data_IF_080048648456
#
_entry.id   IF_080048648456
#
_cell.length_a   1.000
_cell.length_b   1.000
_cell.length_c   1.000
_cell.angle_alpha   90.00
_cell.angle_beta   90.00
_cell.angle_gamma   90.00
#
_symmetry.space_group_name_H-M   'P 1'
#
loop_
_entity.id
_entity.type
_entity.pdbx_description
1 polymer ?
#
# COMPACT_ATOMS: atom_id res chain seq x y z
N UNK A 1 18.04 3.83 -71.58
CA UNK A 1 16.33 3.80 -71.77
C UNK A 1 16.10 2.70 -71.69
N UNK A 2 15.57 1.83 -70.28
CA UNK A 2 15.43 0.52 -70.12
C UNK A 2 13.71 0.82 -69.35
N UNK A 3 12.91 -0.36 -70.60
CA UNK A 3 12.10 -0.48 -70.79
C UNK A 3 10.61 -0.35 -69.12
N UNK A 4 9.66 0.31 -68.97
CA UNK A 4 8.73 0.00 -68.16
C UNK A 4 7.71 -1.16 -68.42
N UNK A 5 7.44 -1.39 -67.72
CA UNK A 5 5.96 -2.82 -68.42
C UNK A 5 4.94 -2.45 -67.44
N UNK A 6 3.76 -2.70 -67.99
CA UNK A 6 2.89 -2.24 -67.75
C UNK A 6 2.30 -3.68 -67.24
N UNK A 7 1.87 -3.52 -65.80
CA UNK A 7 0.86 -4.70 -64.99
C UNK A 7 -0.37 -3.97 -65.53
N UNK A 8 -1.70 -4.85 -66.13
CA UNK A 8 -2.99 -4.56 -66.41
C UNK A 8 -3.90 -5.03 -65.01
N UNK A 9 -4.82 -4.74 -64.36
CA UNK A 9 -5.86 -4.74 -63.89
C UNK A 9 -6.35 -5.86 -63.09
N UNK A 10 -6.40 -5.11 -62.24
CA UNK A 10 -7.49 -5.55 -60.73
C UNK A 10 -9.10 -4.98 -61.01
N UNK A 11 -9.79 -5.72 -61.01
CA UNK A 11 -11.40 -5.33 -61.12
C UNK A 11 -11.61 -4.94 -59.77
N UNK A 12 -12.60 -3.84 -59.80
CA UNK A 12 -13.55 -3.47 -58.78
C UNK A 12 -14.53 -4.64 -59.21
N UNK A 13 -15.03 -5.21 -57.92
CA UNK A 13 -15.78 -5.67 -57.32
C UNK A 13 -16.27 -5.60 -55.91
N UNK A 14 -17.85 -4.93 -55.83
CA UNK A 14 -18.24 -4.47 -55.06
C UNK A 14 -19.04 -6.40 -54.10
N UNK A 15 -18.41 -6.17 -52.99
CA UNK A 15 -19.53 -7.69 -52.39
C UNK A 15 -19.66 -6.99 -51.16
N UNK A 16 -20.71 -6.32 -50.34
CA UNK A 16 -22.05 -6.51 -49.68
C UNK A 16 -21.63 -7.33 -48.25
N UNK A 17 -20.97 -6.63 -47.33
CA UNK A 17 -21.88 -6.67 -46.13
C UNK A 17 -22.49 -8.00 -45.89
N UNK A 18 -21.52 -8.46 -44.50
CA UNK A 18 -21.68 -9.25 -43.51
C UNK A 18 -20.93 -9.24 -42.17
N UNK A 19 -19.97 -7.91 -42.03
CA UNK A 19 -19.20 -8.72 -40.59
C UNK A 19 -19.75 -8.13 -39.36
N UNK A 20 -20.29 -9.02 -38.94
CA UNK A 20 -20.18 -8.92 -37.67
C UNK A 20 -20.11 -7.71 -36.87
N UNK A 21 -21.57 -7.52 -36.35
CA UNK A 21 -21.76 -6.24 -34.83
C UNK A 21 -21.56 -7.11 -34.00
N UNK A 22 -20.24 -7.78 -33.74
CA UNK A 22 -19.64 -8.28 -32.36
C UNK A 22 -19.98 -6.93 -31.08
N UNK A 23 -21.08 -6.99 -30.58
CA UNK A 23 -21.18 -6.10 -29.49
C UNK A 23 -19.98 -5.83 -28.71
N UNK A 24 -19.23 -5.15 -28.93
CA UNK A 24 -18.47 -4.45 -28.04
C UNK A 24 -19.36 -3.85 -27.01
N UNK A 25 -19.75 -5.22 -26.34
CA UNK A 25 -20.57 -4.12 -24.79
C UNK A 25 -19.34 -3.76 -23.95
N UNK A 26 -19.05 -2.42 -24.23
CA UNK A 26 -18.24 -1.65 -23.21
C UNK A 26 -18.71 -1.90 -22.16
N UNK A 27 -18.34 -2.87 -21.58
CA UNK A 27 -18.56 -2.84 -19.66
C UNK A 27 -18.15 -1.27 -19.50
N UNK A 28 -18.80 -0.53 -19.47
CA UNK A 28 -18.69 0.61 -18.88
C UNK A 28 -18.20 0.89 -17.24
N UNK A 29 -17.13 1.52 -16.88
CA UNK A 29 -16.87 0.88 -15.21
C UNK A 29 -17.94 1.65 -14.56
N UNK A 30 -18.52 -0.14 -13.60
CA UNK A 30 -19.13 0.12 -12.48
C UNK A 30 -18.92 0.72 -11.20
N UNK A 31 -18.78 2.38 -11.18
CA UNK A 31 -18.15 2.86 -10.53
C UNK A 31 -19.40 3.49 -9.82
N UNK A 32 -20.09 2.98 -8.89
CA UNK A 32 -20.98 3.80 -8.35
C UNK A 32 -21.46 2.74 -6.98
N UNK A 33 -20.67 2.19 -6.22
CA UNK A 33 -20.76 1.52 -4.96
C UNK A 33 -21.39 2.47 -3.89
N UNK A 34 -22.81 2.90 -4.27
CA UNK A 34 -23.59 3.97 -3.22
C UNK A 34 -22.96 4.10 -1.79
N UNK A 35 -23.16 5.46 -1.10
CA UNK A 35 -22.52 5.96 0.13
C UNK A 35 -23.43 4.71 1.16
N UNK A 36 -22.75 4.09 2.04
CA UNK A 36 -23.14 3.12 2.63
C UNK A 36 -24.37 4.34 4.00
N UNK A 37 -25.51 3.78 4.18
CA UNK A 37 -26.26 4.36 4.97
C UNK A 37 -26.01 4.69 6.59
N UNK A 38 -25.53 5.20 7.63
CA UNK A 38 -25.73 4.84 9.12
C UNK A 38 -26.37 3.93 9.62
N UNK A 39 -26.20 2.72 10.10
CA UNK A 39 -26.96 2.00 11.01
C UNK A 39 -26.89 0.69 10.02
N UNK A 40 -26.62 0.35 8.95
CA UNK A 40 -26.39 -0.34 7.70
C UNK A 40 -25.38 -1.76 8.47
N UNK A 41 -25.81 -3.24 8.58
CA UNK A 41 -24.98 -3.69 9.27
C UNK A 41 -23.85 -4.70 8.26
N UNK A 42 -23.27 -5.03 8.33
CA UNK A 42 -21.97 -5.30 7.51
C UNK A 42 -21.28 -6.36 8.30
N UNK A 43 -20.97 -7.29 7.48
CA UNK A 43 -20.50 -8.90 8.32
C UNK A 43 -19.58 -9.85 7.09
N UNK A 44 -18.09 -10.09 7.30
CA UNK A 44 -17.30 -10.97 6.49
C UNK A 44 -16.74 -10.36 5.50
N UNK A 45 -17.16 -8.77 5.04
CA UNK A 45 -16.69 -8.59 4.17
C UNK A 45 -17.60 -7.04 3.72
N UNK A 46 -16.09 -5.80 3.64
CA UNK A 46 -16.61 -5.10 3.23
C UNK A 46 -16.36 -4.24 1.74
N UNK A 47 -16.94 -3.53 0.99
CA UNK A 47 -17.04 -3.56 0.00
C UNK A 47 -17.09 -2.46 0.24
N UNK A 48 -15.70 -1.35 -0.63
CA UNK A 48 -15.32 0.41 -0.84
C UNK A 48 -15.04 0.64 -1.70
N UNK A 49 -15.55 1.58 -2.90
CA UNK A 49 -14.49 1.75 -4.31
C UNK A 49 -14.64 0.78 -5.18
N UNK A 50 -15.57 -0.48 -5.70
CA UNK A 50 -14.61 -2.12 -6.15
C UNK A 50 -13.29 -2.75 -5.25
N UNK A 51 -13.42 -2.46 -4.04
CA UNK A 51 -12.44 -2.88 -3.31
C UNK A 51 -12.67 -3.60 -2.21
N UNK A 52 -12.18 -5.14 -1.85
CA UNK A 52 -13.40 -6.20 -1.19
C UNK A 52 -12.02 -5.92 -0.08
N UNK A 53 -12.55 -5.66 1.32
CA UNK A 53 -11.99 -5.76 2.41
C UNK A 53 -12.14 -6.80 2.92
N UNK A 54 -12.09 -8.14 3.74
CA UNK A 54 -12.14 -8.76 4.61
C UNK A 54 -12.60 -8.27 5.69
N UNK A 55 -13.47 -8.25 6.79
CA UNK A 55 -13.77 -7.79 7.86
C UNK A 55 -13.81 -8.82 9.28
N UNK A 56 -12.81 -8.47 10.46
CA UNK A 56 -12.89 -9.60 11.57
C UNK A 56 -13.87 -10.32 11.68
N UNK A 57 -13.86 -10.71 12.46
CA UNK A 57 -14.88 -11.91 13.09
C UNK A 57 -16.47 -11.02 13.22
N UNK A 58 -17.44 -11.14 13.65
CA UNK A 58 -18.74 -10.09 14.11
C UNK A 58 -19.31 -9.27 13.33
N UNK A 59 -20.47 -8.61 14.21
CA UNK A 59 -21.15 -7.53 13.27
C UNK A 59 -20.89 -6.56 13.57
N UNK A 60 -20.64 -5.80 12.56
CA UNK A 60 -20.36 -4.06 12.00
C UNK A 60 -21.08 -3.74 12.02
N UNK A 61 -21.38 -2.24 11.90
CA UNK A 61 -22.21 -0.98 11.60
C UNK A 61 -21.75 -0.37 11.42
N UNK A 62 -21.99 0.52 10.26
CA UNK A 62 -21.36 1.50 9.59
C UNK A 62 -22.34 2.81 10.62
N UNK A 63 -21.51 2.97 11.03
CA UNK A 63 -21.28 4.75 11.92
C UNK A 63 -21.38 6.20 10.91
N UNK A 64 -20.81 5.94 10.11
CA UNK A 64 -20.75 7.35 8.81
C UNK A 64 -20.28 6.90 7.13
N UNK A 65 -20.63 7.55 5.94
CA UNK A 65 -19.68 6.88 5.05
C UNK A 65 -19.95 8.70 4.22
N UNK A 66 -19.10 9.34 3.39
CA UNK A 66 -18.65 10.08 2.54
C UNK A 66 -17.29 10.66 2.02
N UNK A 67 -17.44 11.56 1.89
CA UNK A 67 -16.11 12.70 1.79
C UNK A 67 -15.59 13.15 2.73
N UNK A 68 -13.89 12.59 2.78
CA UNK A 68 -13.15 12.76 4.15
C UNK A 68 -12.94 14.12 4.47
N UNK A 69 -13.26 14.89 2.99
CA UNK A 69 -12.70 16.47 3.37
C UNK A 69 -11.05 16.41 3.51
N UNK A 70 -10.81 16.07 3.16
CA UNK A 70 -8.99 15.59 2.51
C UNK A 70 -8.64 16.58 1.25
N UNK A 71 -8.28 17.13 1.26
CA UNK A 71 -7.57 18.58 0.10
C UNK A 71 -6.27 18.86 0.58
N UNK A 72 -5.09 18.43 0.33
CA UNK A 72 -3.72 18.64 0.86
C UNK A 72 -2.99 19.42 -0.79
N UNK A 73 -3.35 20.62 -1.16
CA UNK A 73 -3.07 20.62 -1.84
C UNK A 73 -1.26 21.02 -2.59
N UNK A 74 -0.20 20.59 -1.38
CA UNK A 74 1.37 21.09 -1.79
C UNK A 74 0.92 18.81 -2.36
N UNK A 75 0.34 18.10 -2.33
CA UNK A 75 0.19 17.12 -3.06
C UNK A 75 -0.14 16.81 -4.43
N UNK A 76 -1.26 17.87 -4.80
CA UNK A 76 -1.46 18.18 -5.99
C UNK A 76 -3.09 17.76 -5.85
N UNK A 77 -3.25 17.50 -7.23
CA UNK A 77 -5.32 17.70 -7.32
C UNK A 77 -5.71 15.65 -7.12
N UNK A 78 -5.64 15.59 -5.32
CA UNK A 78 -5.90 14.46 -5.45
C UNK A 78 -7.58 14.22 -6.01
N UNK A 79 -8.46 13.21 -6.50
CA UNK A 79 -9.45 12.98 -6.61
C UNK A 79 -10.14 12.82 -4.86
N UNK A 80 -11.58 12.32 -5.31
CA UNK A 80 -12.60 12.32 -3.97
C UNK A 80 -12.22 10.76 -3.25
N UNK A 81 -11.60 11.27 -1.98
CA UNK A 81 -10.95 10.35 -0.79
C UNK A 81 -12.23 10.13 -0.29
N UNK A 82 -12.73 8.68 -0.07
CA UNK A 82 -13.42 8.49 0.67
C UNK A 82 -13.29 7.85 1.90
N UNK A 83 -14.09 8.41 2.80
CA UNK A 83 -13.88 8.26 4.31
C UNK A 83 -15.02 7.34 4.76
N UNK A 84 -15.31 6.31 5.54
CA UNK A 84 -15.98 5.17 5.74
C UNK A 84 -15.61 4.64 7.04
N UNK A 85 -16.18 4.63 8.23
CA UNK A 85 -16.40 4.30 9.58
C UNK A 85 -17.24 3.13 10.03
N UNK A 86 -17.04 2.21 10.52
CA UNK A 86 -17.64 1.21 11.15
C UNK A 86 -17.31 1.01 12.57
N UNK A 87 -18.44 0.42 13.50
CA UNK A 87 -18.30 0.55 14.94
C UNK A 87 -18.83 -1.03 14.78
N UNK A 88 -18.12 -1.53 15.76
CA UNK A 88 -18.21 -3.14 16.63
C UNK A 88 -18.90 -2.87 18.13
N UNK A 89 -19.78 -3.25 18.50
CA UNK A 89 -19.96 -3.61 19.58
C UNK A 89 -20.00 -5.25 20.12
N UNK A 90 -19.45 -5.42 21.41
CA UNK A 90 -19.73 -6.78 22.17
C UNK A 90 -20.80 -7.01 22.01
N UNK A 91 -21.20 -8.20 22.75
CA UNK A 91 -22.46 -8.88 23.78
C UNK A 91 -23.09 -8.16 24.61
N UNK A 92 -22.24 -7.14 25.58
CA UNK A 92 -22.47 -6.06 26.21
C UNK A 92 -22.98 -4.96 26.31
N UNK A 93 -23.09 -4.52 24.58
CA UNK A 93 -23.55 -3.86 23.79
C UNK A 93 -22.52 -2.18 24.04
N UNK A 94 -21.41 -2.83 24.62
CA UNK A 94 -20.61 -1.78 24.59
C UNK A 94 -19.49 -2.21 23.21
N UNK A 95 -18.72 -1.14 22.57
CA UNK A 95 -17.79 -0.51 22.07
C UNK A 95 -16.44 -1.62 21.90
N UNK A 96 -16.18 -2.57 21.28
CA UNK A 96 -15.05 -3.12 21.29
C UNK A 96 -13.89 -2.66 20.37
N UNK A 97 -14.28 -2.31 19.37
CA UNK A 97 -13.81 -2.25 18.15
C UNK A 97 -14.27 -1.00 17.17
N UNK A 98 -13.62 -0.41 16.45
CA UNK A 98 -13.87 0.55 15.28
C UNK A 98 -13.10 0.77 14.36
N UNK A 99 -13.75 0.45 12.91
CA UNK A 99 -12.75 0.44 11.95
C UNK A 99 -13.20 1.81 10.88
N UNK A 100 -11.93 2.57 10.40
CA UNK A 100 -11.87 3.70 9.64
C UNK A 100 -10.99 3.40 8.37
N UNK A 101 -11.82 3.29 7.58
CA UNK A 101 -11.13 3.24 5.95
C UNK A 101 -11.55 3.90 4.93
N UNK A 102 -10.19 4.56 4.57
CA UNK A 102 -9.90 5.44 3.41
C UNK A 102 -9.87 5.19 2.04
N UNK A 103 -10.65 5.49 1.43
CA UNK A 103 -10.33 4.71 -0.32
C UNK A 103 -10.53 6.16 -1.26
N UNK A 104 -9.81 5.93 -2.22
CA UNK A 104 -9.79 6.73 -3.24
C UNK A 104 -11.23 6.36 -4.55
N UNK A 105 -12.15 6.88 -4.65
CA UNK A 105 -13.79 6.56 -5.71
C UNK A 105 -12.91 7.34 -6.62
N UNK A 106 -11.71 7.98 -7.21
CA UNK A 106 -11.46 7.98 -8.34
C UNK A 106 -9.63 7.46 -8.76
N UNK A 107 -9.40 7.23 -9.75
CA UNK A 107 -8.08 6.32 -9.83
C UNK A 107 -7.03 7.51 -9.94
N UNK A 108 -5.77 7.78 -9.47
CA UNK A 108 -4.97 8.84 -9.05
C UNK A 108 -3.92 8.70 -10.06
N UNK A 109 -3.35 9.32 -10.50
CA UNK A 109 -2.34 9.27 -11.98
C UNK A 109 -0.87 9.13 -11.11
N UNK A 110 -0.45 9.77 -9.48
CA UNK A 110 1.23 10.00 -9.15
C UNK A 110 0.99 9.01 -7.64
N UNK A 111 0.36 8.41 -8.12
CA UNK A 111 0.38 6.87 -6.31
C UNK A 111 -0.25 7.79 -5.16
N UNK A 112 -0.43 7.09 -4.13
CA UNK A 112 -0.57 7.06 -2.79
C UNK A 112 0.23 7.17 -1.98
N UNK A 113 1.48 7.10 -2.16
CA UNK A 113 2.82 7.03 -1.04
C UNK A 113 2.27 6.22 -0.10
N UNK A 114 2.83 6.06 1.05
CA UNK A 114 2.84 5.62 2.20
C UNK A 114 2.32 6.30 3.71
N UNK A 115 1.32 5.46 4.53
CA UNK A 115 1.58 6.64 5.74
C UNK A 115 2.71 6.72 6.80
N UNK A 116 2.60 8.17 6.90
CA UNK A 116 4.00 8.69 8.32
C UNK A 116 4.07 7.69 9.41
N UNK A 117 3.16 6.92 9.69
CA UNK A 117 3.37 5.56 11.00
C UNK A 117 4.22 4.64 10.28
N UNK A 118 3.81 4.43 9.04
CA UNK A 118 5.69 2.83 8.55
C UNK A 118 6.65 3.76 8.74
N UNK A 119 7.00 5.05 8.48
CA UNK A 119 8.29 5.30 9.08
C UNK A 119 9.01 5.42 10.03
N UNK A 120 7.88 5.52 11.50
CA UNK A 120 8.46 5.47 12.93
C UNK A 120 8.96 4.38 13.25
N UNK A 121 9.46 4.64 13.96
CA UNK A 121 10.83 3.48 14.73
C UNK A 121 10.18 3.56 16.44
N UNK A 122 9.24 4.47 16.53
CA UNK A 122 8.76 4.63 17.99
C UNK A 122 7.70 4.50 18.58
N UNK A 123 7.03 3.47 17.27
CA UNK A 123 5.43 2.44 17.30
C UNK A 123 5.75 1.28 18.00
N UNK A 124 4.71 0.50 18.72
CA UNK A 124 4.70 -1.19 19.03
C UNK A 124 5.46 -1.81 17.57
N UNK A 125 5.02 -1.67 16.19
CA UNK A 125 5.62 -2.45 15.20
C UNK A 125 5.31 -1.09 13.94
N UNK A 126 6.25 -1.14 13.25
CA UNK A 126 6.23 -0.54 12.19
C UNK A 126 6.66 -1.38 10.85
N UNK A 127 5.88 -1.80 10.22
CA UNK A 127 6.57 -2.82 8.96
C UNK A 127 6.19 -2.33 7.35
N UNK A 128 7.18 -2.26 6.38
CA UNK A 128 7.04 -1.95 4.79
C UNK A 128 6.94 -3.01 4.23
N UNK A 129 6.31 -3.92 4.00
CA UNK A 129 6.30 -5.12 3.47
C UNK A 129 7.02 -5.13 2.49
N UNK A 130 6.56 -3.94 1.05
CA UNK A 130 7.57 -3.49 -0.28
C UNK A 130 6.83 -1.98 -0.19
N UNK A 131 7.71 -1.42 -0.82
CA UNK A 131 7.96 0.16 -1.38
C UNK A 131 8.54 0.48 -2.81
N UNK A 132 7.69 0.14 -3.98
CA UNK A 132 8.13 0.00 -5.36
C UNK A 132 7.01 1.53 -6.18
N UNK A 133 8.23 2.35 -6.67
CA UNK A 133 7.47 3.52 -7.38
C UNK A 133 6.30 3.76 -7.76
N UNK A 134 5.46 3.42 -7.28
CA UNK A 134 4.29 3.56 -7.28
C UNK A 134 3.09 2.53 -6.52
N UNK A 135 3.37 1.29 -5.95
CA UNK A 135 3.33 0.15 -5.43
C UNK A 135 3.86 0.13 -3.94
N UNK A 136 2.89 0.27 -2.83
CA UNK A 136 3.39 0.29 -1.50
C UNK A 136 2.45 -0.89 -0.84
N UNK A 137 3.07 -1.45 -0.03
CA UNK A 137 2.01 -2.12 1.35
C UNK A 137 2.95 -1.95 2.21
N UNK A 138 2.17 -1.36 3.81
CA UNK A 138 2.87 -1.19 4.41
C UNK A 138 1.71 -1.67 5.83
N UNK A 139 2.15 -2.13 7.01
CA UNK A 139 1.22 -1.82 8.48
C UNK A 139 1.98 -1.49 9.56
N UNK A 140 1.54 -1.08 11.15
CA UNK A 140 2.11 -0.52 12.02
C UNK A 140 0.69 -0.71 12.66
N UNK A 141 1.58 -1.13 14.02
CA UNK A 141 0.14 -1.18 15.42
C UNK A 141 0.96 0.34 16.43
N UNK A 142 -0.02 0.85 16.79
CA UNK A 142 0.27 2.25 17.81
C UNK A 142 -0.80 2.41 18.67
N UNK A 143 -1.25 3.30 19.53
CA UNK A 143 -2.11 3.60 19.71
C UNK A 143 -2.85 5.17 19.66
N UNK A 144 -3.83 5.39 19.40
CA UNK A 144 -4.39 6.54 18.87
C UNK A 144 -5.20 7.18 19.87
N UNK A 145 -5.09 8.65 20.29
CA UNK A 145 -5.70 9.44 21.31
C UNK A 145 -6.28 10.28 21.02
N UNK A 146 -7.60 9.80 20.76
CA UNK A 146 -9.28 10.81 20.08
C UNK A 146 -8.90 12.60 20.38
N UNK A 147 -8.69 12.95 19.60
CA UNK A 147 -8.96 14.15 19.54
C UNK A 147 -10.04 14.83 18.62
N UNK A 148 -10.86 16.04 18.80
CA UNK A 148 -11.82 17.11 18.30
C UNK A 148 -11.43 17.29 16.75
N UNK A 149 -10.59 16.32 15.70
CA UNK A 149 -10.54 17.09 14.67
C UNK A 149 -11.81 16.95 13.35
N UNK A 150 -11.24 17.76 12.56
CA UNK A 150 -12.38 18.36 12.13
C UNK A 150 -12.11 17.43 10.79
N UNK A 151 -12.78 16.18 10.93
CA UNK A 151 -13.55 15.04 9.68
C UNK A 151 -14.37 15.11 9.66
N UNK A 152 -15.32 15.42 8.62
CA UNK A 152 -16.61 15.52 8.54
C UNK A 152 -17.30 14.01 8.83
N UNK A 153 -17.14 12.69 8.54
CA UNK A 153 -17.52 11.84 8.70
C UNK A 153 -16.81 11.44 10.01
N UNK A 154 -15.89 11.92 10.79
CA UNK A 154 -16.26 11.28 11.97
C UNK A 154 -17.14 11.86 12.95
N UNK A 155 -17.36 13.50 12.46
CA UNK A 155 -18.70 14.50 13.24
C UNK A 155 -19.92 13.60 13.08
N UNK A 156 -20.19 13.01 12.31
CA UNK A 156 -21.25 12.20 11.82
C UNK A 156 -21.31 10.64 12.95
N UNK A 157 -19.93 10.42 12.71
CA UNK A 157 -19.56 8.57 13.10
C UNK A 157 -20.27 8.81 14.54
N UNK A 158 -19.52 9.75 15.29
CA UNK A 158 -19.29 10.60 16.45
C UNK A 158 -21.11 10.75 17.01
N UNK A 159 -21.78 11.54 16.34
CA UNK A 159 -23.23 11.35 16.17
C UNK A 159 -23.83 10.14 16.28
N UNK A 160 -23.61 9.24 15.42
CA UNK A 160 -24.33 8.10 15.26
C UNK A 160 -24.10 7.85 16.61
N UNK A 161 -23.06 7.03 16.72
CA UNK A 161 -22.25 6.50 18.26
C UNK A 161 -22.83 6.59 19.42
N UNK A 162 -23.18 8.16 19.41
CA UNK A 162 -23.95 8.93 20.63
C UNK A 162 -25.23 8.60 20.98
N UNK A 163 -26.18 8.31 19.69
CA UNK A 163 -27.76 8.10 19.38
C UNK A 163 -27.64 6.40 19.52
N UNK A 164 -26.73 5.77 19.54
CA UNK A 164 -27.07 4.48 19.82
C UNK A 164 -25.95 4.18 21.53
N UNK A 165 -26.33 4.93 21.89
CA UNK A 165 -25.34 5.03 23.60
C UNK A 165 -24.15 4.65 23.87
N UNK A 166 -23.19 4.64 22.47
CA UNK A 166 -21.96 3.80 22.57
C UNK A 166 -21.13 5.30 23.01
N UNK A 167 -19.99 4.89 23.55
CA UNK A 167 -19.48 5.46 24.28
C UNK A 167 -17.89 5.39 23.14
N UNK A 168 -17.49 6.21 22.52
CA UNK A 168 -15.73 6.31 22.22
C UNK A 168 -15.02 6.24 23.35
N UNK A 169 -13.76 4.97 23.43
CA UNK A 169 -12.86 5.48 24.59
C UNK A 169 -12.34 6.87 24.09
N UNK A 170 -11.19 7.50 25.00
CA UNK A 170 -9.97 8.39 24.35
C UNK A 170 -8.57 8.20 24.60
N UNK A 171 -8.48 6.80 24.42
CA UNK A 171 -7.33 5.95 23.80
C UNK A 171 -7.52 5.05 23.56
N UNK A 172 -7.43 4.24 22.24
CA UNK A 172 -7.29 3.32 21.39
C UNK A 172 -6.23 2.61 21.22
N UNK A 173 -6.20 1.13 20.82
CA UNK A 173 -4.80 0.77 20.31
C UNK A 173 -5.34 0.28 19.23
N UNK A 174 -4.37 0.47 17.75
CA UNK A 174 -4.39 0.72 16.36
C UNK A 174 -4.02 0.41 15.58
N UNK A 175 -3.92 -1.05 15.05
CA UNK A 175 -3.46 -1.75 13.72
C UNK A 175 -3.89 -0.88 12.53
N UNK A 176 -2.92 -0.50 12.01
CA UNK A 176 -2.92 0.41 10.70
C UNK A 176 -2.67 0.08 9.41
N UNK A 177 -3.01 -0.11 8.09
CA UNK A 177 -2.82 -0.84 7.05
C UNK A 177 -2.88 -0.14 6.04
N UNK A 178 -2.03 0.06 5.54
CA UNK A 178 -1.94 1.14 3.68
C UNK A 178 -1.50 0.07 2.86
N UNK A 179 -2.44 -0.05 1.93
CA UNK A 179 -2.31 -0.58 0.46
C UNK A 179 -2.23 0.53 -0.74
N UNK A 180 -1.19 0.50 -1.47
CA UNK A 180 -1.16 1.57 -2.15
C UNK A 180 -0.65 0.76 -3.45
N UNK A 181 -1.24 1.38 -4.90
CA UNK A 181 -0.54 1.63 -6.17
C UNK A 181 -0.70 2.51 -7.17
N UNK A 182 -0.52 2.64 -8.28
CA UNK A 182 -0.14 3.97 -8.95
C UNK A 182 -2.23 4.67 -8.84
N UNK A 183 -3.08 3.87 -9.01
CA UNK A 183 -4.24 4.39 -9.17
C UNK A 183 -4.88 4.31 -7.88
N UNK A 184 -4.72 3.31 -6.97
CA UNK A 184 -5.68 2.91 -5.76
C UNK A 184 -5.02 2.96 -4.91
N UNK A 185 -5.57 3.08 -3.45
CA UNK A 185 -5.24 3.25 -2.95
C UNK A 185 -6.47 2.82 -1.34
N UNK A 186 -5.77 1.77 -0.08
CA UNK A 186 -6.44 1.34 0.70
C UNK A 186 -5.74 1.72 2.56
N UNK A 187 -6.18 2.76 2.82
CA UNK A 187 -5.90 3.05 4.21
C UNK A 187 -7.25 2.10 5.74
N UNK A 188 -7.02 1.00 6.23
CA UNK A 188 -7.89 0.93 6.89
C UNK A 188 -7.13 0.45 8.23
N UNK A 189 -7.57 1.90 9.28
CA UNK A 189 -7.43 1.38 10.72
C UNK A 189 -8.33 0.36 11.53
N UNK A 190 -7.77 -0.09 12.14
CA UNK A 190 -8.88 -0.81 13.67
C UNK A 190 -7.82 -0.22 14.59
N UNK A 191 -9.21 0.25 15.18
CA UNK A 191 -8.88 0.77 16.67
C UNK A 191 -9.53 -0.27 17.57
N UNK A 192 -8.65 -0.75 18.55
CA UNK A 192 -9.20 -1.98 19.22
C UNK A 192 -9.57 -1.23 20.43
N UNK A 193 -10.71 -1.51 21.57
CA UNK A 193 -11.09 -0.61 22.41
C UNK A 193 -10.61 -1.48 23.95
N UNK A 194 -9.52 -1.03 24.93
CA UNK A 194 -8.72 -2.01 25.69
C UNK A 194 -9.15 -2.13 27.09
N UNK A 195 -10.21 -1.45 27.16
CA UNK A 195 -11.30 -1.53 28.47
C UNK A 195 -12.14 -2.74 27.94
N UNK A 196 -12.73 -3.21 27.05
CA UNK A 196 -13.40 -4.31 26.56
C UNK A 196 -13.12 -5.88 27.16
N UNK A 197 -11.68 -5.53 27.27
CA UNK A 197 -10.82 -6.77 27.27
C UNK A 197 -10.35 -6.85 28.81
N UNK A 198 -10.50 -6.21 29.86
CA UNK A 198 -10.29 -5.99 31.20
C UNK A 198 -9.05 -5.58 31.62
N UNK A 199 -8.75 -4.20 30.80
CA UNK A 199 -7.75 -3.60 31.11
C UNK A 199 -8.26 -1.97 31.54
N UNK A 200 -7.73 -1.71 32.43
CA UNK A 200 -8.16 -0.14 32.88
C UNK A 200 -8.14 0.83 31.72
N UNK A 201 -8.94 1.84 32.23
CA UNK A 201 -9.35 2.85 30.98
C UNK A 201 -8.31 3.62 31.01
N UNK A 202 -7.81 4.39 30.08
CA UNK A 202 -6.80 4.97 30.11
C UNK A 202 -7.52 6.73 29.26
N UNK A 203 -6.69 7.80 29.84
CA UNK A 203 -6.96 9.09 29.47
C UNK A 203 -5.42 9.91 29.13
N UNK A 204 -5.24 9.78 28.00
CA UNK A 204 -4.33 10.66 27.52
C UNK A 204 -4.38 11.96 26.82
N UNK A 205 -3.57 13.31 27.43
CA UNK A 205 -3.78 14.48 26.56
C UNK A 205 -3.04 14.51 25.59
N UNK A 206 -1.92 13.99 25.57
CA UNK A 206 -1.27 13.97 24.17
C UNK A 206 -0.79 12.38 23.65
N UNK A 207 -0.46 12.00 22.51
CA UNK A 207 0.33 11.10 22.66
C UNK A 207 1.08 10.33 23.09
N UNK A 208 2.53 10.90 22.97
CA UNK A 208 3.60 10.36 23.80
C UNK A 208 3.64 10.55 25.52
N UNK A 209 2.18 10.70 26.03
CA UNK A 209 1.85 11.20 27.16
C UNK A 209 0.99 9.47 27.86
N UNK A 210 0.61 8.92 27.02
CA UNK A 210 -0.10 7.32 26.85
C UNK A 210 1.07 6.53 27.47
N UNK A 211 0.16 5.63 28.60
CA UNK A 211 0.79 4.34 28.86
C UNK A 211 1.03 2.82 27.56
N UNK A 212 0.31 3.57 26.50
CA UNK A 212 0.45 2.76 25.39
C UNK A 212 2.05 2.87 24.45
N UNK A 213 2.71 3.91 24.60
CA UNK A 213 3.55 3.98 24.04
C UNK A 213 4.68 2.83 23.91
N UNK A 214 5.48 2.47 22.83
CA UNK A 214 6.51 1.17 22.83
C UNK A 214 6.78 1.22 23.71
N UNK A 215 8.06 2.49 23.59
CA UNK A 215 9.04 2.89 25.49
C UNK A 215 8.45 2.66 26.82
N UNK A 216 6.98 2.01 26.95
CA UNK A 216 6.07 2.11 28.25
C UNK A 216 5.20 0.94 28.06
N UNK A 217 5.41 0.47 27.33
CA UNK A 217 4.69 -1.50 27.29
C UNK A 217 5.29 -2.05 28.48
N UNK A 218 6.63 -2.35 29.11
CA UNK A 218 6.73 -2.98 29.54
C UNK A 218 6.94 -2.75 31.17
N UNK A 219 6.26 -1.41 30.94
CA UNK A 219 5.59 -0.70 33.04
C UNK A 219 4.56 -1.96 33.20
N UNK A 220 4.21 -2.40 32.03
CA UNK A 220 2.52 -3.34 32.42
C UNK A 220 2.57 -4.32 31.67
N UNK A 221 2.48 -5.98 32.21
CA UNK A 221 2.46 -7.11 31.49
C UNK A 221 1.41 -6.95 30.77
N UNK A 222 0.31 -6.95 31.46
CA UNK A 222 -1.08 -7.03 30.24
C UNK A 222 -1.58 -6.04 29.25
N UNK A 223 -0.81 -5.04 29.65
CA UNK A 223 -0.74 -3.93 28.24
C UNK A 223 0.42 -4.33 27.23
N UNK A 224 1.58 -4.91 27.29
CA UNK A 224 2.54 -5.58 26.61
C UNK A 224 1.57 -6.61 26.07
N UNK A 225 1.24 -7.82 26.59
CA UNK A 225 0.12 -8.60 25.81
C UNK A 225 -0.74 -8.47 24.91
N UNK A 226 -1.03 -7.11 24.86
CA UNK A 226 -2.37 -7.06 24.08
C UNK A 226 -1.91 -6.44 23.12
N UNK A 227 -0.87 -5.04 23.23
CA UNK A 227 -0.18 -4.54 21.83
C UNK A 227 0.93 -5.97 21.29
N UNK A 228 1.10 -6.88 21.89
CA UNK A 228 2.01 -8.10 21.11
C UNK A 228 0.59 -9.02 20.31
N UNK A 229 -0.36 -8.88 21.04
CA UNK A 229 -1.92 -9.63 20.13
C UNK A 229 -2.16 -8.85 19.21
N UNK A 230 -2.17 -7.20 19.08
CA UNK A 230 -3.20 -6.79 17.91
C UNK A 230 -1.69 -6.65 16.86
N UNK A 231 -0.59 -6.77 17.45
CA UNK A 231 0.76 -6.74 16.34
C UNK A 231 0.87 -8.41 15.95
N UNK A 232 0.65 -9.48 16.26
CA UNK A 232 0.39 -10.90 15.77
C UNK A 232 -0.63 -10.89 14.88
N UNK A 233 -1.86 -10.40 15.44
CA UNK A 233 -2.89 -10.65 14.27
C UNK A 233 -2.59 -9.17 13.36
N UNK A 234 -2.33 -8.42 13.18
CA UNK A 234 -1.97 -7.27 12.27
C UNK A 234 -1.04 -8.00 11.22
N UNK A 235 0.20 -8.40 11.75
CA UNK A 235 1.04 -9.39 10.50
C UNK A 235 0.18 -10.26 9.57
N UNK A 236 -0.97 -10.99 10.34
CA UNK A 236 -1.70 -11.91 9.47
C UNK A 236 -2.42 -11.59 8.56
N UNK A 237 -3.25 -10.03 9.01
CA UNK A 237 -4.08 -9.56 8.11
C UNK A 237 -3.74 -8.47 7.38
N UNK A 238 -2.37 -8.16 7.27
CA UNK A 238 -1.64 -7.15 5.85
C UNK A 238 -1.44 -7.68 4.64
N UNK A 239 -1.24 -9.03 4.66
CA UNK A 239 -1.87 -9.50 3.46
C UNK A 239 -3.48 -9.22 3.00
N UNK A 240 -4.46 -9.43 3.73
CA UNK A 240 -5.71 -9.88 3.28
C UNK A 240 -6.02 -7.89 2.54
N UNK A 241 -5.48 -6.97 3.52
CA UNK A 241 -5.44 -5.22 2.68
C UNK A 241 -5.00 -5.52 1.51
N UNK A 242 -3.88 -5.86 1.20
CA UNK A 242 -2.76 -5.86 -0.09
C UNK A 242 -3.66 -6.77 -1.02
N UNK A 243 -4.44 -7.93 -0.93
CA UNK A 243 -5.40 -8.58 -1.48
C UNK A 243 -6.47 -7.97 -1.92
N UNK A 244 -7.17 -6.95 -0.89
CA UNK A 244 -8.48 -6.30 -0.93
C UNK A 244 -7.76 -5.08 -2.37
N UNK A 245 -6.99 -4.72 -2.25
CA UNK A 245 -6.51 -3.21 -2.85
C UNK A 245 -6.02 -4.04 -4.84
N UNK A 246 -5.66 -5.26 -4.77
CA UNK A 246 -5.62 -5.81 -6.07
C UNK A 246 -6.61 -6.79 -6.42
N UNK A 247 -7.63 -6.89 -6.11
CA UNK A 247 -8.96 -7.93 -6.01
C UNK A 247 -8.86 -8.93 -5.88
N UNK A 248 -7.88 -9.26 -5.26
CA UNK A 248 -7.70 -10.94 -5.13
C UNK A 248 -8.28 -11.08 -3.70
N UNK A 249 -8.75 -10.78 -2.54
CA UNK A 249 -9.58 -10.72 -1.73
C UNK A 249 -10.15 -12.38 -1.30
N UNK A 250 -9.69 -12.85 -0.56
CA UNK A 250 -10.74 -14.39 -0.10
C UNK A 250 -11.92 -14.03 0.58
N UNK A 251 -12.88 -13.82 0.37
CA UNK A 251 -14.43 -13.65 1.41
C UNK A 251 -14.46 -14.40 2.30
N UNK A 252 -14.01 -15.97 1.69
CA UNK A 252 -14.47 -17.13 2.82
C UNK A 252 -13.58 -17.17 3.61
N UNK A 253 -12.34 -16.61 3.80
CA UNK A 253 -11.62 -16.54 4.56
C UNK A 253 -11.88 -15.90 6.50
N UNK A 254 -12.18 -16.53 7.07
CA UNK A 254 -12.63 -16.06 8.18
C UNK A 254 -11.24 -15.03 8.79
N UNK A 255 -11.68 -14.22 9.44
CA UNK A 255 -10.36 -13.74 10.39
C UNK A 255 -10.29 -13.18 11.46
N UNK A 256 -10.32 -13.96 12.95
CA UNK A 256 -10.81 -13.74 13.94
C UNK A 256 -10.05 -12.53 14.39
N UNK A 257 -10.75 -11.73 15.38
CA UNK A 257 -10.48 -10.84 16.15
C UNK A 257 -8.90 -11.08 16.51
N UNK A 258 -8.15 -10.30 17.10
CA UNK A 258 -6.95 -10.06 18.20
C UNK A 258 -7.74 -10.31 19.53
N UNK A 259 -6.70 -11.72 19.90
CA UNK A 259 -7.38 -12.25 21.11
C UNK A 259 -5.72 -11.92 21.73
N UNK A 260 -6.00 -11.01 22.79
CA UNK A 260 -4.49 -10.62 23.41
C UNK A 260 -4.93 -11.74 24.80
N UNK A 261 -5.22 -12.55 24.84
CA UNK A 261 -5.26 -13.98 25.64
C UNK A 261 -4.39 -14.72 25.09
N UNK A 262 -4.42 -15.12 23.87
CA UNK A 262 -4.18 -15.62 23.19
C UNK A 262 -2.47 -15.79 22.78
N UNK A 263 -1.91 -15.88 23.97
CA UNK A 263 -0.47 -16.22 23.80
C UNK A 263 -0.17 -17.09 22.19
N UNK A 264 -0.20 -15.91 21.45
CA UNK A 264 0.88 -16.42 20.19
C UNK A 264 1.45 -17.75 20.21
N UNK A 265 0.81 -18.32 19.43
CA UNK A 265 1.05 -19.88 19.01
C UNK A 265 2.78 -19.48 18.43
N UNK A 266 3.65 -19.96 19.36
CA UNK A 266 5.24 -19.07 19.58
C UNK A 266 5.43 -18.99 18.22
N UNK A 267 5.65 -17.33 17.51
CA UNK A 267 6.64 -17.04 16.53
C UNK A 267 6.18 -17.27 15.31
N UNK A 268 5.08 -18.03 14.91
CA UNK A 268 4.68 -18.99 14.01
C UNK A 268 4.50 -18.01 12.72
N UNK A 269 5.01 -16.57 13.00
CA UNK A 269 5.32 -15.38 11.90
C UNK A 269 6.68 -15.68 11.24
N UNK A 270 7.22 -16.33 11.60
CA UNK A 270 8.65 -16.49 10.87
C UNK A 270 8.69 -17.92 10.45
N UNK A 271 8.33 -18.93 10.91
CA UNK A 271 7.60 -20.38 10.28
C UNK A 271 6.56 -20.16 9.17
N UNK A 272 5.21 -19.38 9.18
CA UNK A 272 4.28 -18.81 8.35
C UNK A 272 5.30 -18.32 7.03
N UNK A 273 6.43 -17.54 6.94
CA UNK A 273 7.53 -16.69 5.78
C UNK A 273 8.30 -17.73 5.73
N UNK A 274 8.80 -19.03 6.13
CA UNK A 274 9.42 -19.93 5.97
C UNK A 274 8.79 -21.05 4.81
N UNK A 275 7.55 -21.02 5.66
CA UNK A 275 6.83 -21.51 4.72
C UNK A 275 6.57 -21.23 3.04
N UNK A 276 6.64 -20.46 3.08
CA UNK A 276 5.80 -19.37 1.77
C UNK A 276 7.50 -18.95 1.21
N UNK A 277 8.24 -18.76 1.52
CA UNK A 277 9.47 -18.70 0.98
C UNK A 277 10.21 -20.58 0.44
N UNK A 278 9.82 -21.71 1.66
CA UNK A 278 9.80 -22.98 1.16
C UNK A 278 8.59 -23.19 -0.35
N UNK A 279 7.36 -23.08 -0.27
CA UNK A 279 6.54 -22.97 -1.49
C UNK A 279 7.02 -22.26 -2.70
N UNK A 280 7.77 -21.31 -2.50
CA UNK A 280 8.39 -19.94 -3.52
C UNK A 280 9.49 -20.73 -4.22
N UNK A 281 10.43 -21.36 -3.41
CA UNK A 281 11.33 -22.44 -3.75
C UNK A 281 11.31 -23.93 -4.66
N UNK A 282 10.43 -24.68 -4.03
CA UNK A 282 9.50 -25.76 -4.46
C UNK A 282 8.78 -25.08 -6.07
N UNK A 283 8.04 -23.97 -6.11
CA UNK A 283 7.46 -23.69 -7.53
C UNK A 283 8.81 -23.47 -8.43
N UNK A 284 9.40 -22.99 -8.51
CA UNK A 284 11.19 -22.80 -8.96
C UNK A 284 11.25 -21.20 -9.09
N UNK A 285 10.48 -20.39 -7.99
CA UNK A 285 10.46 -19.22 -8.44
C UNK A 285 11.50 -18.33 -7.80
N UNK A 286 12.60 -19.20 -7.01
CA UNK A 286 13.63 -18.25 -6.56
C UNK A 286 14.53 -20.19 -6.56
N UNK A 287 15.80 -19.60 -6.44
CA UNK A 287 16.58 -20.16 -6.25
C UNK A 287 17.10 -20.51 -4.58
N UNK A 288 17.38 -21.55 -4.62
CA UNK A 288 17.80 -22.64 -3.43
C UNK A 288 18.57 -21.71 -2.45
N UNK A 289 19.57 -20.57 -3.28
CA UNK A 289 20.48 -19.72 -2.54
C UNK A 289 20.02 -18.58 -1.90
N UNK A 290 18.79 -18.45 -3.15
CA UNK A 290 18.07 -17.37 -2.35
C UNK A 290 17.21 -17.24 -1.40
N UNK A 291 16.73 -18.63 -1.28
CA UNK A 291 15.36 -19.33 -0.26
C UNK A 291 16.87 -19.21 1.55
N UNK A 292 18.12 -19.46 0.96
CA UNK A 292 18.88 -19.64 1.82
C UNK A 292 19.67 -18.11 2.43
N UNK A 293 19.75 -17.19 1.73
CA UNK A 293 19.88 -15.80 2.06
C UNK A 293 18.58 -15.52 2.78
N UNK A 294 17.38 -15.53 2.56
CA UNK A 294 16.14 -15.09 2.74
C UNK A 294 15.92 -15.94 3.73
N UNK A 295 15.94 -16.81 4.20
CA UNK A 295 16.03 -17.41 5.57
C UNK A 295 16.61 -16.88 6.59
N UNK A 296 18.17 -16.78 6.37
CA UNK A 296 19.04 -16.63 7.20
C UNK A 296 18.57 -14.86 8.12
N UNK A 297 18.67 -13.91 6.80
CA UNK A 297 17.79 -12.60 6.90
C UNK A 297 16.86 -12.36 7.66
N UNK A 298 15.38 -13.26 7.52
CA UNK A 298 14.34 -13.62 7.95
C UNK A 298 14.08 -13.50 9.95
N UNK A 299 15.65 -14.93 9.70
CA UNK A 299 15.83 -15.43 11.47
C UNK A 299 16.62 -13.86 11.90
N UNK A 300 17.96 -13.46 11.53
CA UNK A 300 18.53 -12.64 11.59
C UNK A 300 17.60 -11.24 12.38
N UNK A 301 17.19 -10.79 11.33
CA UNK A 301 16.12 -9.36 11.51
C UNK A 301 14.84 -9.47 11.37
N UNK A 302 13.91 -10.89 12.10
CA UNK A 302 12.86 -10.82 11.66
C UNK A 302 11.74 -10.58 10.82
N UNK A 303 10.44 -10.86 11.26
CA UNK A 303 9.79 -10.14 9.77
C UNK A 303 9.66 -8.81 9.46
N UNK A 304 11.07 -8.02 10.18
CA UNK A 304 10.67 -6.69 10.03
C UNK A 304 11.57 -6.41 8.73
N UNK A 305 10.54 -5.65 7.38
CA UNK A 305 11.34 -5.09 6.18
C UNK A 305 12.65 -4.21 6.60
N UNK A 306 13.61 -4.80 6.25
CA UNK A 306 14.74 -4.07 5.93
C UNK A 306 14.40 -3.68 4.52
N UNK A 307 13.52 -2.77 3.93
CA UNK A 307 12.95 -1.96 2.66
C UNK A 307 13.35 -0.15 2.90
N UNK A 308 14.78 -0.63 2.97
CA UNK A 308 15.56 0.82 2.88
C UNK A 308 15.81 0.88 0.94
N UNK A 309 14.29 1.70 1.07
CA UNK A 309 14.52 1.64 -0.60
C UNK A 309 15.90 2.26 -1.03
N UNK A 310 16.08 1.30 -2.40
CA UNK A 310 17.84 1.19 -3.09
C UNK A 310 17.89 2.64 -3.18
N UNK A 311 19.35 3.48 -2.50
CA UNK A 311 19.62 4.21 -2.61
C UNK A 311 19.34 5.00 -4.10
N UNK A 312 18.42 6.25 -4.08
CA UNK A 312 18.63 6.67 -5.57
C UNK A 312 19.62 6.63 -6.27
N UNK A 313 20.93 7.16 -5.82
CA UNK A 313 22.41 7.02 -6.80
C UNK A 313 22.76 5.75 -7.15
N UNK A 314 21.93 4.56 -6.50
CA UNK A 314 22.35 3.08 -7.36
C UNK A 314 21.31 2.74 -8.15
N UNK A 315 20.52 3.25 -7.81
CA UNK A 315 18.68 2.73 -9.12
C UNK A 315 19.29 3.96 -10.21
N UNK A 316 20.00 5.01 -10.22
CA UNK A 316 20.02 5.74 -11.31
C UNK A 316 21.27 5.70 -12.01
N UNK A 317 22.71 4.94 -11.16
CA UNK A 317 23.79 3.99 -11.76
C UNK A 317 23.37 3.12 -12.62
N UNK A 318 22.36 2.19 -11.94
CA UNK A 318 22.24 1.12 -12.71
C UNK A 318 20.76 1.30 -14.63
N UNK A 319 20.40 2.01 -13.92
CA UNK A 319 19.38 2.51 -15.27
C UNK A 319 20.47 3.33 -16.30
N UNK A 320 21.53 4.16 -15.82
CA UNK A 320 22.73 4.13 -16.69
C UNK A 320 23.22 3.71 -17.24
N UNK A 321 23.71 2.55 -16.74
CA UNK A 321 24.74 1.33 -17.00
C UNK A 321 24.08 0.63 -18.27
N UNK A 322 22.64 -0.12 -17.53
CA UNK A 322 21.87 -0.94 -18.40
C UNK A 322 21.29 -0.33 -20.13
N UNK A 323 20.89 0.94 -20.21
CA UNK A 323 21.00 1.37 -20.91
C UNK A 323 21.82 2.02 -22.25
N UNK A 324 23.23 2.24 -21.57
CA UNK A 324 24.72 2.38 -22.23
C UNK A 324 24.92 0.54 -22.90
N UNK A 325 24.57 -0.33 -22.24
CA UNK A 325 25.03 -1.37 -22.81
C UNK A 325 24.45 -2.17 -24.08
N UNK A 326 22.87 -1.10 -24.36
CA UNK A 326 22.01 -1.64 -25.88
C UNK A 326 22.75 -0.61 -26.66
N UNK A 327 22.63 0.69 -26.13
CA UNK A 327 23.31 1.69 -26.89
C UNK A 327 24.77 2.12 -27.42
N UNK A 328 25.48 1.36 -26.75
CA UNK A 328 26.83 0.92 -27.11
C UNK A 328 27.14 0.00 -28.36
N UNK A 329 26.14 -1.33 -28.40
CA UNK A 329 26.24 -2.12 -29.07
C UNK A 329 25.52 -1.60 -30.92
N UNK A 330 24.76 -0.48 -30.65
CA UNK A 330 24.13 0.66 -31.96
C UNK A 330 25.77 1.15 -32.21
N UNK A 331 26.39 2.09 -31.36
CA UNK A 331 27.26 2.66 -32.07
C UNK A 331 28.54 2.22 -32.10
N UNK A 332 29.00 0.90 -32.10
CA UNK A 332 30.12 0.27 -32.50
C UNK A 332 29.71 -0.11 -33.60
N UNK A 333 28.59 -0.61 -34.16
CA UNK A 333 28.28 -1.08 -35.78
C UNK A 333 28.39 0.46 -36.09
N UNK A 334 28.13 1.53 -35.97
CA UNK A 334 27.84 2.70 -36.38
C UNK A 334 29.06 3.30 -36.72
N UNK A 335 30.17 3.09 -35.79
CA UNK A 335 31.30 3.65 -35.89
C UNK A 335 32.27 2.99 -36.45
N UNK A 336 31.95 1.71 -36.55
CA UNK A 336 33.23 0.99 -36.95
C UNK A 336 32.13 0.90 -39.20
N UNK A 337 31.28 1.15 -39.61
CA UNK A 337 30.79 1.36 -40.49
C UNK A 337 31.25 2.78 -41.00
N UNK A 338 31.64 3.72 -40.21
CA UNK A 338 32.15 5.14 -40.71
C UNK A 338 34.04 5.35 -40.50
N UNK A 339 34.35 4.31 -39.68
CA UNK A 339 35.49 4.80 -39.44
C UNK A 339 36.86 3.57 -40.31
N UNK A 340 36.14 2.51 -40.43
CA UNK A 340 36.23 1.02 -40.92
C UNK A 340 37.80 0.23 -40.05
N UNK A 341 38.07 1.00 -39.01
CA UNK A 341 39.21 0.70 -37.70
C UNK A 341 38.71 0.31 -36.55
N UNK A 342 38.70 -0.57 -36.28
CA UNK A 342 38.40 -0.90 -34.48
C UNK A 342 38.57 -0.36 -33.48
N UNK A 343 40.26 0.01 -33.77
CA UNK A 343 40.89 1.18 -32.84
C UNK A 343 40.22 2.37 -32.92
N UNK A 344 39.92 2.62 -34.02
CA UNK A 344 39.11 4.19 -33.99
C UNK A 344 37.75 3.95 -33.34
N UNK A 345 37.16 2.71 -33.45
CA UNK A 345 35.90 2.59 -32.80
C UNK A 345 35.84 2.24 -31.47
N UNK A 346 36.69 1.65 -30.92
CA UNK A 346 36.97 1.47 -29.84
C UNK A 346 36.82 2.96 -29.05
N UNK A 347 37.98 3.94 -29.68
CA UNK A 347 38.31 5.03 -29.03
C UNK A 347 37.10 5.96 -28.74
N UNK A 348 36.44 6.11 -30.13
CA UNK A 348 35.36 6.53 -29.56
C UNK A 348 34.10 6.16 -28.91
N UNK A 349 34.21 4.69 -28.62
CA UNK A 349 33.17 4.47 -27.67
C UNK A 349 33.35 4.51 -26.37
N UNK A 350 34.38 4.15 -26.17
CA UNK A 350 34.87 4.98 -24.81
C UNK A 350 34.71 6.26 -24.34
N UNK A 351 35.44 6.91 -25.18
CA UNK A 351 34.80 8.81 -24.91
C UNK A 351 32.78 9.16 -24.76
N UNK A 352 32.52 8.27 -26.12
CA UNK A 352 30.58 7.63 -25.78
C UNK A 352 30.39 7.85 -24.93
N UNK A 353 30.45 6.80 -24.01
CA UNK A 353 30.34 5.83 -23.40
C UNK A 353 30.41 6.76 -21.82
N UNK A 354 31.33 7.39 -21.65
CA UNK A 354 32.10 8.28 -20.68
C UNK A 354 31.13 9.83 -20.85
N UNK A 355 31.48 10.32 -21.77
CA UNK A 355 30.95 11.34 -21.73
C UNK A 355 28.86 11.72 -21.56
N UNK A 356 28.46 10.55 -22.34
CA UNK A 356 27.15 10.68 -22.23
C UNK A 356 26.54 10.17 -20.72
N UNK A 357 27.19 9.27 -20.42
CA UNK A 357 27.18 8.77 -18.83
C UNK A 357 26.97 9.85 -17.73
N UNK A 358 28.05 10.94 -17.84
CA UNK A 358 28.10 11.38 -16.92
C UNK A 358 27.12 12.46 -17.31
N UNK A 359 26.76 12.82 -18.86
CA UNK A 359 25.45 14.00 -18.75
C UNK A 359 24.56 12.91 -18.87
N UNK A 360 24.01 12.09 -18.84
CA UNK A 360 22.61 11.27 -18.30
C UNK A 360 22.47 11.60 -16.86
N UNK A 361 23.55 10.97 -16.45
CA UNK A 361 23.85 10.84 -14.75
C UNK A 361 23.32 12.58 -14.02
N UNK A 362 23.91 13.61 -14.24
CA UNK A 362 24.29 14.87 -14.29
C UNK A 362 22.94 15.49 -14.72
N UNK A 363 22.15 15.26 -15.73
CA UNK A 363 21.22 15.57 -15.98
C UNK A 363 19.91 14.73 -14.88
N UNK A 364 19.54 12.86 -14.84
CA UNK A 364 19.12 13.01 -14.22
C UNK A 364 18.99 13.56 -12.60
N UNK A 365 20.05 13.56 -12.17
CA UNK A 365 20.46 14.41 -11.01
C UNK A 365 20.19 15.63 -10.94
N UNK A 366 20.19 16.43 -12.38
CA UNK A 366 19.83 18.21 -12.27
C UNK A 366 18.33 17.98 -12.18
N UNK A 367 17.76 17.32 -13.32
CA UNK A 367 16.18 17.12 -12.93
C UNK A 367 15.87 16.73 -11.56
N UNK A 368 16.56 16.26 -10.67
CA UNK A 368 16.15 15.36 -9.82
C UNK A 368 16.02 16.69 -8.69
N UNK A 369 16.93 17.86 -8.47
CA UNK A 369 17.20 18.93 -7.83
C UNK A 369 16.27 20.25 -8.26
N UNK A 370 16.14 20.04 -9.65
CA UNK A 370 15.26 21.48 -10.35
C UNK A 370 13.93 21.35 -10.51
N UNK A 371 13.62 20.06 -10.82
CA UNK A 371 12.27 19.97 -11.05
C UNK A 371 11.31 19.27 -9.99
N UNK A 372 12.11 18.98 -8.82
CA UNK A 372 11.89 17.69 -7.91
C UNK A 372 12.11 16.26 -8.34
N UNK A 373 12.12 15.51 -7.30
CA UNK A 373 12.76 14.51 -7.31
C UNK A 373 11.67 13.75 -8.82
N UNK A 374 12.62 13.16 -10.06
CA UNK A 374 11.53 12.36 -10.94
C UNK A 374 10.65 10.79 -10.02
N UNK A 375 9.86 11.57 -10.25
CA UNK A 375 8.52 11.35 -9.28
C UNK A 375 9.37 9.76 -8.29
N UNK A 376 9.38 10.45 -7.32
CA UNK A 376 9.53 9.56 -5.90
C UNK A 376 8.50 9.67 -4.86
N UNK A 377 7.02 8.82 -6.24
CA UNK A 377 6.62 8.65 -5.22
C UNK A 377 6.20 7.49 -4.16
N UNK A 378 6.69 6.75 -4.58
CA UNK A 378 7.52 5.59 -3.77
C UNK A 378 7.92 6.65 -2.47
N UNK A 379 8.54 7.29 -2.76
CA UNK A 379 9.58 7.91 -1.40
C UNK A 379 8.24 9.07 -0.21
N UNK A 380 7.19 9.23 -1.67
CA UNK A 380 6.07 10.20 -0.65
C UNK A 380 5.14 9.20 0.83
N UNK A 381 5.29 10.37 1.83
CA UNK A 381 4.23 10.06 3.10
C UNK A 381 2.99 10.38 2.69
N UNK A 382 1.97 9.92 2.45
CA UNK A 382 0.71 10.82 2.52
C UNK A 382 -0.36 10.36 3.28
N UNK A 383 -0.45 11.28 4.58
CA UNK A 383 -1.16 11.09 5.59
C UNK A 383 -2.86 11.81 5.44
N UNK A 384 -3.48 10.71 5.75
CA UNK A 384 -5.05 11.33 5.94
C UNK A 384 -5.70 12.19 6.95
N UNK A 385 -6.96 12.39 7.24
CA UNK A 385 -7.52 12.96 8.22
C UNK A 385 -7.97 11.69 8.87
N UNK A 386 -7.48 11.48 10.17
CA UNK A 386 -8.13 10.32 10.65
C UNK A 386 -8.57 10.95 12.71
N UNK A 387 -9.06 9.90 12.98
CA UNK A 387 -10.12 10.09 13.97
C UNK A 387 -9.59 10.75 15.05
N UNK A 388 -7.82 11.06 15.31
CA UNK A 388 -7.20 11.82 16.65
C UNK A 388 -5.33 11.17 16.01
N UNK A 389 -4.83 11.48 17.26
CA UNK A 389 -3.31 11.88 16.95
C UNK A 389 -2.77 10.58 16.84
N UNK A 390 -2.40 9.92 16.28
CA UNK A 390 -1.59 8.64 16.03
C UNK A 390 0.15 8.77 16.15
N UNK A 391 0.51 10.07 16.13
CA UNK A 391 1.98 10.77 15.75
C UNK A 391 1.64 12.13 16.43
#
# INVERSE_FOLDING_TARGET
MAGLTRIPGFKAGALLASLLLAGFALAGPAHAQGVLKPGTAVERVLKVDGKTLPLPEGRWVVGADGDSGWNDPSLGAYGYLRSLILFRANKDGRLDAVLEVHSNALAATDGWGMASSCARSDLVLAVVRYRAGWDGSCFFVTHTVMNKEDNPVWAQARAFAAQQGWKVPGVLVTAGFRAANRADVIDARFHFVPETRGLPTEAAGRWKESGWMAAKLDESRERSAFAQGVSNWAVGYAAAVDASLKGRADPSVAIPMPDPTLKSPKDDSIARHMASLELLRQSGQISQKDFEAQSESLLENGTGSSSTAPDLSVVTAVKAFSYRVIVSISHIFVDYYWTGSYVATGALEVLQITINSAKFYMHELGWAKFMGVPRTDAARTIDFKYIGSNA
#
